data_IF_224843783346
#
_entry.id   IF_224843783346
#
_cell.length_a   1.000
_cell.length_b   1.000
_cell.length_c   1.000
_cell.angle_alpha   90.00
_cell.angle_beta   90.00
_cell.angle_gamma   90.00
#
_symmetry.space_group_name_H-M   'P 1'
#
loop_
_entity.id
_entity.type
_entity.pdbx_description
1 polymer ?
#
# COMPACT_ATOMS: atom_id res chain seq x y z
N UNK A 1 0.93 -10.37 -9.33
CA UNK A 1 0.79 -8.97 -9.51
C UNK A 1 -0.70 -8.52 -9.11
N UNK A 2 -0.96 -7.24 -8.34
CA UNK A 2 -2.28 -6.71 -7.99
C UNK A 2 -2.32 -5.27 -8.12
N UNK A 3 -3.15 -4.84 -8.95
CA UNK A 3 -3.39 -3.69 -9.81
C UNK A 3 -3.88 -2.74 -8.33
N UNK A 4 -3.51 -1.46 -8.03
CA UNK A 4 -3.81 -0.74 -7.28
C UNK A 4 -4.95 -0.16 -7.74
N UNK A 5 -6.63 -0.41 -6.48
CA UNK A 5 -7.93 0.60 -6.52
C UNK A 5 -7.74 1.77 -7.24
N UNK A 6 -6.59 2.83 -6.47
CA UNK A 6 -6.26 4.05 -6.41
C UNK A 6 -5.55 4.80 -7.59
N UNK A 7 -4.83 3.94 -8.28
CA UNK A 7 -4.00 4.45 -8.82
C UNK A 7 -3.49 3.76 -9.96
N UNK A 8 -4.13 2.69 -10.13
CA UNK A 8 -4.12 1.32 -11.33
C UNK A 8 -2.61 1.09 -11.10
N UNK A 9 -1.35 1.66 -10.51
CA UNK A 9 -0.48 0.69 -10.64
C UNK A 9 -0.50 -0.59 -10.09
N UNK A 10 0.60 -1.38 -10.99
CA UNK A 10 0.85 -2.74 -10.72
C UNK A 10 1.75 -3.17 -9.46
N UNK A 11 1.51 -4.11 -8.75
CA UNK A 11 2.28 -3.99 -7.45
C UNK A 11 2.74 -5.75 -7.47
N UNK A 12 3.62 -6.04 -6.58
CA UNK A 12 4.03 -6.92 -6.14
C UNK A 12 2.64 -7.76 -5.19
N UNK A 13 2.83 -9.30 -5.48
CA UNK A 13 1.28 -9.67 -4.29
C UNK A 13 1.13 -9.64 -2.96
N UNK A 14 2.39 -9.66 -2.89
CA UNK A 14 3.12 -9.76 -1.06
C UNK A 14 3.29 -7.83 -0.84
N UNK A 15 3.16 -7.20 -1.98
CA UNK A 15 3.00 -5.52 -1.12
C UNK A 15 2.18 -5.29 -0.21
N UNK A 16 2.49 -4.42 0.70
CA UNK A 16 1.30 -3.93 1.51
C UNK A 16 0.85 -2.76 1.88
N UNK A 17 1.58 -1.47 0.66
CA UNK A 17 1.50 -0.54 0.45
C UNK A 17 1.82 -0.27 -1.32
N UNK A 18 0.98 0.67 -2.04
CA UNK A 18 0.99 0.67 -3.36
C UNK A 18 2.44 1.19 -3.69
N UNK A 19 3.34 0.70 -4.64
CA UNK A 19 4.46 1.85 -5.16
C UNK A 19 4.38 3.06 -5.53
N UNK A 20 3.40 3.28 -6.27
CA UNK A 20 2.90 4.62 -6.93
C UNK A 20 2.15 5.54 -5.75
N UNK A 21 1.28 4.68 -5.15
CA UNK A 21 0.35 6.48 -4.28
C UNK A 21 0.04 5.96 -2.70
N UNK A 22 1.08 4.65 -2.66
CA UNK A 22 1.70 4.23 -1.24
C UNK A 22 0.27 4.24 -0.15
N UNK A 23 -0.94 3.85 -0.77
CA UNK A 23 -2.09 3.46 -0.02
C UNK A 23 -2.09 2.16 0.25
N UNK A 24 -2.47 1.65 1.33
CA UNK A 24 -2.26 0.07 1.66
C UNK A 24 -3.21 -0.55 1.26
N UNK A 25 -2.61 -1.53 0.57
CA UNK A 25 -2.99 -2.83 -0.31
C UNK A 25 -4.04 -3.19 0.33
N UNK A 26 -4.18 -3.94 1.47
CA UNK A 26 -5.10 -4.69 1.78
C UNK A 26 -6.27 -4.06 2.37
N UNK A 27 -6.01 -2.66 2.67
CA UNK A 27 -7.84 -1.82 3.31
C UNK A 27 -7.99 -1.32 1.74
N UNK A 28 -7.78 -1.24 0.73
CA UNK A 28 -8.05 -0.57 -0.85
C UNK A 28 -8.70 -1.35 -1.23
N UNK A 29 -8.21 -2.80 -1.35
CA UNK A 29 -8.98 -3.82 -1.42
C UNK A 29 -10.63 -4.21 -0.56
N UNK A 30 -10.66 -3.56 0.45
CA UNK A 30 -12.03 -4.16 1.00
C UNK A 30 -12.65 -2.81 1.47
N UNK A 31 -12.31 -1.55 0.94
CA UNK A 31 -12.74 -0.50 1.63
C UNK A 31 -12.66 0.44 0.33
N UNK A 32 -11.73 0.42 -1.17
CA UNK A 32 -11.82 1.67 -1.80
C UNK A 32 -12.83 1.98 -2.79
N UNK A 33 -13.65 0.94 -3.05
CA UNK A 33 -15.10 0.91 -3.76
C UNK A 33 -15.88 1.94 -3.35
N UNK A 34 -15.87 1.61 -1.95
CA UNK A 34 -17.10 2.45 -0.90
C UNK A 34 -16.28 3.74 -0.58
N UNK A 35 -15.30 4.20 -0.47
CA UNK A 35 -14.58 5.36 -0.50
C UNK A 35 -14.81 5.85 -1.90
N UNK A 36 -14.61 6.11 -2.89
CA UNK A 36 -15.04 6.02 -4.15
C UNK A 36 -16.75 6.29 -3.92
N UNK A 37 -17.41 5.86 -3.94
CA UNK A 37 -18.73 5.77 -3.92
C UNK A 37 -18.92 7.36 -2.94
N UNK A 38 -18.55 7.77 -2.24
CA UNK A 38 -18.50 8.56 -1.02
C UNK A 38 -18.57 10.01 -1.85
N UNK A 39 -17.16 9.77 -2.25
CA UNK A 39 -16.12 10.81 -2.81
C UNK A 39 -17.27 11.56 -3.84
N UNK A 40 -18.01 10.56 -4.63
CA UNK A 40 -18.57 10.72 -5.82
C UNK A 40 -20.76 11.38 -5.24
N UNK A 41 -20.66 11.10 -4.26
CA UNK A 41 -21.99 11.36 -3.73
C UNK A 41 -21.58 12.60 -2.97
N UNK A 42 -20.05 13.31 -2.35
CA UNK A 42 -19.74 14.39 -2.46
C UNK A 42 -19.25 15.55 -3.84
N UNK A 43 -19.62 15.08 -4.85
CA UNK A 43 -18.93 16.22 -6.12
C UNK A 43 -17.52 16.17 -5.92
N UNK A 44 -16.66 14.60 -5.32
CA UNK A 44 -15.30 15.21 -5.63
C UNK A 44 -14.82 14.01 -6.33
N UNK A 45 -13.75 14.00 -6.67
CA UNK A 45 -12.94 13.09 -7.68
C UNK A 45 -13.42 11.83 -6.98
N UNK A 46 -13.18 10.68 -7.77
CA UNK A 46 -13.26 9.43 -6.61
C UNK A 46 -12.22 9.03 -6.81
N UNK A 47 -11.16 8.65 -7.75
CA UNK A 47 -9.70 8.58 -7.51
C UNK A 47 -8.73 9.99 -7.35
N UNK A 48 -8.47 10.11 -5.50
CA UNK A 48 -7.78 11.61 -5.61
C UNK A 48 -6.32 11.59 -5.83
N UNK A 49 -5.57 12.04 -5.93
CA UNK A 49 -4.02 12.49 -6.34
C UNK A 49 -3.58 12.33 -4.95
N UNK A 50 -2.43 11.17 -4.89
CA UNK A 50 -2.04 11.03 -3.64
C UNK A 50 -0.87 12.19 -3.55
N UNK A 51 -0.85 13.55 -2.35
CA UNK A 51 -0.17 13.90 -2.11
C UNK A 51 1.62 14.14 -2.54
N UNK A 52 2.21 15.03 -3.06
CA UNK A 52 3.63 14.60 -3.71
C UNK A 52 4.52 13.87 -2.83
N UNK A 53 4.42 14.97 -1.65
CA UNK A 53 5.69 14.52 -1.04
C UNK A 53 5.58 13.29 0.33
N UNK A 54 4.13 12.84 0.06
CA UNK A 54 3.83 11.73 0.73
C UNK A 54 4.65 10.42 -0.17
N UNK A 55 4.33 10.35 -1.03
CA UNK A 55 5.09 9.23 -2.43
C UNK A 55 6.48 9.32 -1.89
N UNK A 56 7.09 10.72 -2.19
CA UNK A 56 8.58 11.06 -2.20
C UNK A 56 9.48 10.64 -0.63
N UNK A 57 8.99 11.29 0.31
CA UNK A 57 9.17 10.93 1.83
C UNK A 57 9.13 9.70 1.87
N UNK A 58 8.52 8.49 1.11
CA UNK A 58 8.32 7.21 1.11
C UNK A 58 9.39 6.72 0.24
N UNK A 59 9.80 7.10 -0.65
CA UNK A 59 10.57 6.75 -1.73
C UNK A 59 12.02 6.92 -0.94
N UNK A 60 12.23 7.96 0.09
CA UNK A 60 13.41 7.82 0.43
C UNK A 60 13.48 7.07 1.65
N UNK A 61 12.48 6.74 2.45
CA UNK A 61 12.66 5.43 3.32
C UNK A 61 12.69 4.34 2.39
N UNK A 62 12.20 3.96 1.81
CA UNK A 62 12.32 2.81 0.72
C UNK A 62 13.73 2.43 0.42
N UNK A 63 14.47 3.65 -0.12
CA UNK A 63 15.91 3.61 -1.16
C UNK A 63 16.95 4.11 -0.56
N UNK A 64 16.76 4.93 0.90
CA UNK A 64 17.33 5.48 1.54
C UNK A 64 18.99 4.45 2.34
N UNK A 65 19.52 5.37 2.69
CA UNK A 65 20.91 4.73 3.42
C UNK A 65 20.62 4.17 4.21
N UNK A 66 19.66 3.91 4.80
CA UNK A 66 18.90 3.06 6.08
C UNK A 66 18.21 1.77 5.33
N UNK A 67 17.77 1.71 4.14
CA UNK A 67 17.10 0.27 3.93
C UNK A 67 17.49 -0.70 4.22
N UNK A 68 19.07 -1.12 3.71
CA UNK A 68 20.02 -2.08 4.15
C UNK A 68 19.53 -2.19 5.33
N UNK A 69 19.75 -1.61 6.39
CA UNK A 69 19.78 -1.68 8.13
C UNK A 69 18.61 -2.26 8.50
N UNK A 70 17.36 -1.42 7.72
CA UNK A 70 15.84 -1.92 7.56
C UNK A 70 15.82 -2.92 7.32
N UNK A 71 15.58 -3.61 6.26
CA UNK A 71 15.64 -4.96 5.61
C UNK A 71 16.27 -6.06 6.75
N UNK A 72 17.80 -6.03 6.78
CA UNK A 72 18.40 -7.14 7.94
C UNK A 72 17.48 -7.19 9.04
N UNK A 73 17.52 -5.89 9.84
CA UNK A 73 16.69 -5.70 11.08
C UNK A 73 15.10 -6.25 11.14
N UNK A 74 14.19 -6.05 10.24
CA UNK A 74 13.52 -6.91 10.01
C UNK A 74 13.36 -8.56 9.81
N UNK A 75 14.58 -8.99 8.77
CA UNK A 75 14.41 -10.32 8.77
C UNK A 75 15.11 -11.23 10.05
N UNK A 76 15.94 -10.38 10.69
CA UNK A 76 16.41 -10.96 11.65
C UNK A 76 15.42 -11.03 13.21
N UNK A 77 14.69 -9.59 13.27
CA UNK A 77 14.02 -9.25 14.57
C UNK A 77 12.49 -9.07 14.42
N UNK A 78 12.34 -9.40 13.06
CA UNK A 78 10.49 -9.01 12.38
C UNK A 78 9.43 -10.65 13.08
N UNK A 79 8.41 -10.28 13.37
CA UNK A 79 7.73 -11.14 13.80
C UNK A 79 7.53 -12.27 12.29
N UNK A 80 8.23 -13.67 12.45
CA UNK A 80 8.11 -14.12 11.43
C UNK A 80 7.19 -14.88 11.00
N UNK A 81 5.85 -14.46 11.56
CA UNK A 81 4.13 -15.43 11.44
C UNK A 81 3.68 -13.85 10.77
N UNK A 82 4.22 -12.81 10.49
CA UNK A 82 3.48 -11.31 10.40
C UNK A 82 3.31 -11.35 8.74
N UNK A 83 2.93 -12.31 8.38
CA UNK A 83 2.79 -12.65 6.92
C UNK A 83 1.60 -14.00 6.28
N UNK A 84 1.95 -14.73 7.03
CA UNK A 84 0.95 -16.24 6.79
C UNK A 84 -0.39 -16.03 7.14
N UNK A 85 -1.08 -14.91 7.78
CA UNK A 85 -2.32 -15.06 8.18
C UNK A 85 -3.38 -13.18 7.51
N UNK A 86 -2.40 -13.36 6.32
CA UNK A 86 -2.88 -12.57 5.53
C UNK A 86 -3.36 -12.48 4.12
N UNK A 87 -3.35 -13.12 3.78
CA UNK A 87 -3.55 -14.30 2.51
C UNK A 87 -4.74 -15.12 2.35
N UNK A 88 -4.89 -16.01 3.60
CA UNK A 88 -6.04 -16.64 3.33
C UNK A 88 -7.21 -15.67 4.33
N UNK A 89 -7.52 -15.38 3.99
CA UNK A 89 -9.64 -15.47 3.91
C UNK A 89 -10.02 -16.68 2.96
N UNK A 90 -9.91 -17.80 3.64
CA UNK A 90 -10.46 -18.96 2.89
C UNK A 90 -11.82 -18.46 3.13
N UNK A 91 -13.05 -18.92 2.26
CA UNK A 91 -14.43 -18.44 2.68
C UNK A 91 -15.13 -19.13 4.23
#
# INVERSE_FOLDING_TARGET
MTECPQCDTMNDDDAKNCQGCRVNLYWAFQHYEELAALRKANNLAPKPTSAPFLVETSKKIDDGPAVNWLRNTIKKYGFKGAGKKVSTTAE
#
